data_IF_004521609535
#
_entry.id   IF_004521609535
#
_cell.length_a   1.000
_cell.length_b   1.000
_cell.length_c   1.000
_cell.angle_alpha   90.00
_cell.angle_beta   90.00
_cell.angle_gamma   90.00
#
_symmetry.space_group_name_H-M   'P 1'
#
loop_
_entity.id
_entity.type
_entity.pdbx_description
1 polymer ?
#
# COMPACT_ATOMS: atom_id res chain seq x y z
N UNK A 1 -15.76 7.80 -19.57
CA UNK A 1 -14.35 8.04 -19.14
C UNK A 1 -13.55 7.07 -19.73
N UNK A 2 -12.10 7.39 -20.25
CA UNK A 2 -11.17 7.12 -21.41
C UNK A 2 -10.32 6.57 -20.08
N UNK A 3 -9.72 4.85 -20.74
CA UNK A 3 -8.38 4.54 -20.07
C UNK A 3 -7.62 5.44 -19.17
N UNK A 4 -7.05 6.26 -20.15
CA UNK A 4 -5.97 7.04 -20.18
C UNK A 4 -6.62 8.18 -19.65
N UNK A 5 -7.98 8.52 -19.09
CA UNK A 5 -8.19 9.59 -18.14
C UNK A 5 -7.81 8.63 -15.78
N UNK A 6 -7.95 7.85 -16.23
CA UNK A 6 -7.79 6.89 -14.94
C UNK A 6 -6.69 6.90 -14.60
N UNK A 7 -5.87 6.53 -15.81
CA UNK A 7 -4.47 6.51 -15.42
C UNK A 7 -3.55 7.67 -15.01
N UNK A 8 -4.05 9.12 -15.17
CA UNK A 8 -3.53 10.28 -14.98
C UNK A 8 -4.34 10.26 -13.41
N UNK A 9 -5.66 9.86 -13.10
CA UNK A 9 -6.20 10.19 -12.12
C UNK A 9 -5.26 9.84 -10.80
N UNK A 10 -5.09 8.46 -10.99
CA UNK A 10 -4.15 7.22 -10.19
C UNK A 10 -2.62 7.68 -10.02
N UNK A 11 -1.98 8.36 -11.05
CA UNK A 11 -0.55 8.82 -11.15
C UNK A 11 -1.07 9.74 -10.08
N UNK A 12 -2.08 11.32 -10.45
CA UNK A 12 -2.54 12.34 -8.99
C UNK A 12 -2.13 11.85 -7.87
N UNK A 13 -2.97 10.44 -7.84
CA UNK A 13 -3.24 10.25 -6.75
C UNK A 13 -2.18 9.89 -5.92
N UNK A 14 -1.43 9.07 -6.45
CA UNK A 14 -0.05 8.53 -5.96
C UNK A 14 1.10 9.91 -5.60
N UNK A 15 0.94 10.77 -6.16
CA UNK A 15 1.67 12.38 -5.79
C UNK A 15 1.22 12.84 -5.01
N UNK A 16 -0.18 12.59 -4.86
CA UNK A 16 -1.19 13.28 -3.73
C UNK A 16 -0.34 12.68 -2.06
N UNK A 17 -0.64 10.96 -2.73
CA UNK A 17 -0.39 10.31 -0.80
C UNK A 17 1.21 10.83 -0.59
N UNK A 18 2.24 10.75 -1.72
CA UNK A 18 3.72 10.93 -1.43
C UNK A 18 3.50 12.64 -1.06
N UNK A 19 2.97 13.23 -1.06
CA UNK A 19 3.38 14.57 -0.52
C UNK A 19 2.45 15.07 0.70
N UNK A 20 1.43 14.25 0.81
CA UNK A 20 0.62 14.25 2.10
C UNK A 20 1.48 13.93 3.49
N UNK A 21 2.08 12.37 2.86
CA UNK A 21 2.58 11.93 3.88
C UNK A 21 3.91 11.14 4.26
N UNK A 22 4.84 11.65 5.23
CA UNK A 22 6.09 11.16 5.45
C UNK A 22 6.13 9.29 5.90
N UNK A 23 7.52 9.18 4.52
CA UNK A 23 7.90 7.86 4.49
C UNK A 23 8.59 7.40 5.65
N UNK A 24 8.20 5.73 5.91
CA UNK A 24 8.80 5.00 6.88
C UNK A 24 9.02 3.65 5.95
N UNK A 25 9.80 3.41 6.49
CA UNK A 25 10.45 2.00 6.80
C UNK A 25 10.56 0.92 7.75
N UNK A 26 9.56 -0.59 7.37
CA UNK A 26 8.92 -1.27 8.65
C UNK A 26 10.63 -1.72 9.01
N UNK A 27 10.78 -2.63 9.99
CA UNK A 27 11.34 -2.82 10.58
C UNK A 27 11.35 -4.14 11.28
N UNK A 28 11.60 -5.36 10.99
CA UNK A 28 11.57 -6.68 12.23
C UNK A 28 11.99 -6.62 13.59
N UNK A 29 10.78 -6.66 13.97
CA UNK A 29 10.68 -6.79 15.26
C UNK A 29 10.05 -8.03 16.00
N UNK A 30 10.52 -8.43 17.10
CA UNK A 30 10.15 -9.66 17.60
C UNK A 30 9.46 -8.99 19.14
N UNK A 31 8.47 -9.04 19.58
CA UNK A 31 7.79 -8.68 20.63
C UNK A 31 6.93 -9.83 21.69
N UNK A 32 7.45 -10.16 22.66
CA UNK A 32 6.64 -11.28 23.58
C UNK A 32 5.53 -10.62 24.15
N UNK A 33 4.79 -11.34 23.76
CA UNK A 33 3.82 -11.51 24.77
C UNK A 33 2.71 -12.77 25.78
N UNK A 34 2.19 -12.87 26.46
CA UNK A 34 1.84 -13.95 26.88
C UNK A 34 0.42 -14.17 26.39
N UNK A 35 0.63 -15.54 26.18
CA UNK A 35 -0.85 -16.04 25.45
C UNK A 35 -2.14 -16.49 26.12
N UNK A 36 -3.34 -15.88 26.11
CA UNK A 36 -4.22 -15.57 27.14
C UNK A 36 -4.39 -17.50 26.93
N UNK A 37 -4.78 -18.11 26.01
CA UNK A 37 -5.25 -19.27 25.77
C UNK A 37 -4.78 -20.56 26.28
N UNK A 38 -3.01 -20.19 26.29
CA UNK A 38 -1.88 -21.18 26.28
C UNK A 38 -1.16 -21.27 28.11
N UNK A 39 -1.05 -19.49 28.23
CA UNK A 39 -0.17 -19.30 29.37
C UNK A 39 1.48 -19.71 29.31
N UNK A 40 1.36 -19.79 27.97
CA UNK A 40 2.89 -19.42 27.27
C UNK A 40 3.38 -18.30 26.85
N UNK A 41 4.42 -18.08 26.81
CA UNK A 41 5.24 -17.08 25.87
C UNK A 41 4.82 -16.83 24.28
N UNK A 42 4.62 -16.53 23.90
CA UNK A 42 4.36 -16.21 22.42
C UNK A 42 4.55 -14.71 21.57
N UNK A 43 5.43 -14.69 20.53
CA UNK A 43 5.95 -13.43 19.76
C UNK A 43 5.21 -13.04 18.71
N UNK A 44 4.83 -11.41 19.04
CA UNK A 44 3.98 -10.51 17.59
C UNK A 44 5.15 -10.25 16.73
N UNK A 45 5.23 -10.68 15.78
CA UNK A 45 6.13 -10.43 14.73
C UNK A 45 5.42 -8.98 13.29
N UNK A 46 4.82 -8.42 13.85
CA UNK A 46 4.21 -6.98 13.26
C UNK A 46 5.39 -5.81 13.29
N UNK A 47 6.69 -5.88 13.97
CA UNK A 47 7.63 -4.87 13.52
C UNK A 47 7.37 -3.89 14.36
N UNK A 48 7.73 -2.48 13.90
CA UNK A 48 7.38 -1.46 13.65
C UNK A 48 8.05 -0.81 12.62
N UNK A 49 7.91 0.59 12.38
CA UNK A 49 8.28 1.65 11.65
C UNK A 49 9.04 2.29 11.65
N UNK A 50 10.12 2.65 11.19
CA UNK A 50 11.37 4.00 11.38
C UNK A 50 11.03 4.70 10.63
N UNK A 51 11.23 6.26 10.45
CA UNK A 51 11.34 7.76 9.43
C UNK A 51 12.61 7.00 8.69
N UNK A 52 12.14 7.00 6.97
CA UNK A 52 12.82 6.81 6.73
C UNK A 52 13.67 7.58 5.87
N UNK A 53 14.95 7.16 5.65
CA UNK A 53 16.46 7.98 4.90
C UNK A 53 16.31 8.53 4.01
N UNK A 54 17.29 8.93 2.76
CA UNK A 54 17.23 9.24 1.77
C UNK A 54 17.79 7.78 1.37
N UNK A 55 19.13 7.11 2.00
CA UNK A 55 20.10 6.31 1.97
C UNK A 55 18.89 5.01 2.08
N UNK A 56 18.11 4.72 2.47
CA UNK A 56 16.66 3.64 3.07
C UNK A 56 16.09 3.52 1.86
N UNK A 57 16.02 4.89 1.40
CA UNK A 57 15.23 4.94 -0.03
C UNK A 57 15.74 4.32 -1.28
N UNK A 58 17.25 4.81 -1.01
CA UNK A 58 18.07 4.21 -2.65
C UNK A 58 18.43 2.57 -1.93
N UNK A 59 18.40 1.87 -0.51
CA UNK A 59 18.60 0.41 -0.80
C UNK A 59 17.35 0.24 -1.92
N UNK A 60 16.16 0.68 -1.25
CA UNK A 60 14.86 -0.21 -1.69
C UNK A 60 14.62 -0.01 -3.45
N UNK A 61 15.10 1.14 -3.99
CA UNK A 61 15.70 1.26 -5.22
C UNK A 61 16.24 0.18 -5.92
N UNK A 62 17.70 0.13 -5.41
CA UNK A 62 18.77 -1.44 -5.52
C UNK A 62 17.83 -2.30 -5.79
N UNK A 63 17.31 -3.04 -4.91
CA UNK A 63 16.27 -4.41 -4.48
C UNK A 63 14.95 -4.18 -5.14
N UNK A 64 14.30 -3.27 -6.06
CA UNK A 64 13.13 -3.46 -6.78
C UNK A 64 12.99 -4.37 -7.65
N UNK A 65 12.22 -5.07 -7.69
CA UNK A 65 12.26 -6.36 -9.05
C UNK A 65 12.90 -7.55 -8.12
N UNK A 66 14.11 -7.20 -6.92
CA UNK A 66 15.09 -8.30 -6.89
C UNK A 66 14.76 -9.77 -5.92
N UNK A 67 13.41 -9.15 -5.06
CA UNK A 67 13.04 -10.26 -3.94
C UNK A 67 12.24 -11.22 -4.51
N UNK A 68 13.34 -12.24 -4.42
CA UNK A 68 12.59 -13.79 -4.33
C UNK A 68 11.78 -14.45 -3.84
N UNK A 69 11.13 -13.29 -3.02
CA UNK A 69 9.88 -13.42 -1.58
C UNK A 69 8.73 -13.38 -1.82
N UNK A 70 8.70 -12.59 -3.33
CA UNK A 70 7.51 -11.40 -4.07
C UNK A 70 6.76 -12.41 -4.46
N UNK A 71 5.75 -13.40 -3.88
CA UNK A 71 4.82 -13.65 -4.01
C UNK A 71 3.33 -12.65 -3.79
N UNK A 72 4.06 -11.50 -3.90
CA UNK A 72 2.70 -10.43 -3.16
C UNK A 72 2.55 -9.45 -3.88
N UNK A 73 3.94 -9.12 -4.97
CA UNK A 73 4.39 -7.87 -5.55
C UNK A 73 3.78 -8.02 -6.99
N UNK A 74 3.00 -7.25 -7.99
CA UNK A 74 3.20 -8.04 -9.55
C UNK A 74 4.07 -6.83 -10.54
N UNK A 75 4.08 -5.58 -9.47
CA UNK A 75 5.42 -4.88 -10.41
C UNK A 75 6.49 -4.01 -9.69
N UNK A 76 7.29 -2.92 -10.03
CA UNK A 76 8.43 -2.42 -9.40
C UNK A 76 7.69 -1.37 -8.62
N UNK A 77 6.33 -1.06 -9.40
CA UNK A 77 5.76 0.62 -9.06
C UNK A 77 4.79 0.24 -7.85
N UNK A 78 4.05 -1.26 -7.71
CA UNK A 78 3.16 -1.98 -6.69
C UNK A 78 4.09 -2.10 -5.59
N UNK A 79 5.46 -3.07 -5.87
CA UNK A 79 6.48 -3.13 -4.52
C UNK A 79 7.04 -1.68 -3.88
N UNK A 80 7.21 -0.89 -4.72
CA UNK A 80 7.55 0.46 -3.86
C UNK A 80 6.56 1.40 -3.09
N UNK A 81 5.49 1.34 -4.07
CA UNK A 81 4.27 1.76 -2.59
C UNK A 81 4.06 0.22 -1.41
N UNK A 82 4.36 -0.71 -1.84
CA UNK A 82 4.05 -1.60 -0.88
C UNK A 82 5.02 -1.67 0.58
N UNK A 83 5.88 -1.12 0.17
CA UNK A 83 7.50 -1.34 0.74
C UNK A 83 7.45 -0.22 2.09
N UNK A 84 6.60 1.72 1.27
CA UNK A 84 6.88 2.23 2.16
C UNK A 84 5.79 2.58 2.88
N UNK A 85 5.76 2.92 3.79
CA UNK A 85 4.92 3.01 4.89
C UNK A 85 4.31 4.52 5.76
N UNK A 86 3.53 4.20 6.26
CA UNK A 86 3.13 5.78 7.54
C UNK A 86 3.12 5.35 9.02
N UNK A 87 3.42 6.09 9.66
CA UNK A 87 3.29 5.63 11.27
C UNK A 87 1.76 5.51 11.57
N UNK A 88 1.60 4.57 11.29
CA UNK A 88 0.18 4.33 11.45
C UNK A 88 -0.14 2.38 10.94
N UNK A 89 -1.15 2.34 11.97
CA UNK A 89 -1.51 0.29 11.41
C UNK A 89 -3.03 0.46 12.20
N UNK A 90 -3.49 -0.80 11.03
CA UNK A 90 -5.13 -1.29 11.52
C UNK A 90 -4.67 -2.77 12.27
N UNK A 91 -5.50 -2.89 13.50
CA UNK A 91 -5.29 -3.87 13.56
C UNK A 91 -5.59 -5.17 12.76
N UNK A 92 -4.93 -6.33 12.80
CA UNK A 92 -5.38 -7.58 12.29
C UNK A 92 -5.60 -8.88 13.17
N UNK A 93 -6.50 -10.19 13.14
CA UNK A 93 -6.80 -11.16 13.47
C UNK A 93 -6.43 -12.27 13.05
N UNK A 94 -4.95 -11.70 12.28
CA UNK A 94 -4.04 -12.77 12.09
C UNK A 94 -2.95 -13.30 13.05
N UNK A 95 -2.52 -14.65 13.22
CA UNK A 95 -1.90 -14.79 14.83
C UNK A 95 -0.69 -14.45 14.37
N UNK A 96 0.04 -13.62 15.70
CA UNK A 96 1.81 -12.97 15.78
C UNK A 96 1.59 -12.22 15.08
N UNK A 97 0.52 -11.60 13.91
CA UNK A 97 0.88 -10.24 13.41
C UNK A 97 -0.27 -9.50 13.58
N UNK A 98 -0.38 -8.66 14.76
CA UNK A 98 -1.23 -8.06 15.37
C UNK A 98 -1.72 -6.59 14.79
N UNK A 99 -0.82 -6.35 13.95
CA UNK A 99 -0.89 -5.20 13.66
C UNK A 99 -0.44 -5.03 11.95
N UNK A 100 -1.40 -4.17 10.80
CA UNK A 100 -0.87 -3.86 9.70
C UNK A 100 -1.01 -2.70 9.85
N UNK A 101 0.48 -2.22 9.37
CA UNK A 101 1.22 -1.22 8.48
C UNK A 101 1.01 -0.69 7.58
N UNK A 102 -0.16 0.67 7.60
CA UNK A 102 -0.67 0.98 6.10
C UNK A 102 0.87 1.63 5.64
N UNK A 103 0.85 0.73 4.37
CA UNK A 103 1.78 1.12 3.38
C UNK A 103 1.46 2.57 1.79
N UNK A 104 1.76 2.90 1.17
CA UNK A 104 1.22 4.17 0.42
C UNK A 104 0.01 3.65 -0.99
N UNK A 105 0.59 1.97 -0.53
CA UNK A 105 -0.33 1.26 -1.81
C UNK A 105 -1.48 1.02 -0.92
N UNK A 106 -1.90 0.86 0.10
CA UNK A 106 -3.28 1.05 1.18
C UNK A 106 -3.54 2.39 0.80
N UNK A 107 -3.01 3.64 0.61
CA UNK A 107 -3.48 4.51 1.09
C UNK A 107 -4.26 5.21 -0.21
N UNK A 108 -3.07 4.96 -1.59
CA UNK A 108 -3.80 5.17 -2.58
C UNK A 108 -5.47 4.35 -3.08
N UNK A 109 -4.90 3.15 -2.83
CA UNK A 109 -5.67 1.86 -3.13
C UNK A 109 -7.40 3.01 -2.05
N UNK A 110 -7.05 2.87 -1.27
CA UNK A 110 -8.30 4.04 -0.47
C UNK A 110 -8.70 4.87 -0.99
N UNK A 111 -7.98 5.78 -1.50
CA UNK A 111 -8.71 6.77 -2.31
C UNK A 111 -8.93 7.04 -3.66
N UNK A 112 -8.65 5.31 -4.48
CA UNK A 112 -9.02 4.92 -5.71
C UNK A 112 -10.57 4.41 -5.22
N UNK A 113 -10.66 3.62 -3.74
CA UNK A 113 -12.20 3.39 -3.85
C UNK A 113 -13.22 4.23 -3.17
N UNK A 114 -12.75 5.28 -2.35
CA UNK A 114 -13.30 6.48 -1.93
C UNK A 114 -13.89 7.40 -3.49
N UNK A 115 -13.06 7.25 -4.46
CA UNK A 115 -13.09 8.40 -5.86
C UNK A 115 -14.11 6.79 -6.42
N UNK A 116 -14.76 5.53 -6.45
CA UNK A 116 -15.40 4.77 -7.08
C UNK A 116 -16.54 4.82 -6.84
N UNK A 117 -16.43 5.35 -5.56
CA UNK A 117 -18.07 5.06 -4.67
C UNK A 117 -18.79 6.39 -5.26
N UNK A 118 -17.64 7.27 -4.96
CA UNK A 118 -18.17 8.77 -4.96
C UNK A 118 -18.90 9.14 -6.79
N UNK A 119 -18.21 8.11 -7.26
CA UNK A 119 -18.32 8.53 -8.92
C UNK A 119 -19.08 7.53 -9.82
N UNK A 120 -19.46 6.30 -9.32
CA UNK A 120 -20.31 5.21 -9.96
C UNK A 120 -21.52 4.50 -9.10
N UNK A 121 -22.19 4.41 -9.59
CA UNK A 121 -23.27 3.17 -8.54
C UNK A 121 -22.92 1.93 -8.32
N UNK A 122 -22.49 1.28 -7.30
CA UNK A 122 -21.71 0.27 -7.16
C UNK A 122 -22.19 -0.41 -6.00
N UNK A 123 -22.98 0.57 -5.11
CA UNK A 123 -23.60 -0.29 -3.98
C UNK A 123 -25.03 0.85 -4.11
N UNK A 124 -26.25 -0.01 -3.42
CA UNK A 124 -27.40 0.42 -2.72
C UNK A 124 -27.28 1.20 -1.56
N UNK A 125 -28.37 2.21 -1.23
CA UNK A 125 -28.27 3.02 -0.22
C UNK A 125 -27.91 2.12 1.67
N UNK A 126 -28.31 0.32 1.46
CA UNK A 126 -28.52 -0.54 2.41
C UNK A 126 -27.02 -1.13 2.17
N UNK A 127 -25.81 -0.66 1.11
CA UNK A 127 -24.61 -1.02 0.86
C UNK A 127 -24.12 -2.44 0.19
N UNK A 128 -25.61 -2.82 -0.22
CA UNK A 128 -25.08 -4.19 -1.42
C UNK A 128 -24.99 -3.88 -2.46
N UNK A 129 -23.80 -4.37 -3.26
CA UNK A 129 -23.85 -4.34 -4.44
C UNK A 129 -24.56 -4.80 -5.41
N UNK A 130 -24.64 -3.47 -6.36
CA UNK A 130 -25.51 -3.49 -7.38
C UNK A 130 -24.93 -3.59 -8.80
N UNK A 131 -23.64 -3.58 -8.91
CA UNK A 131 -22.96 -3.83 -10.10
C UNK A 131 -21.38 -3.79 -10.03
N UNK A 132 -21.28 -5.62 -9.66
CA UNK A 132 -20.01 -6.15 -9.14
C UNK A 132 -19.28 -6.11 -10.89
N UNK A 133 -19.80 -6.12 -11.55
CA UNK A 133 -18.97 -6.51 -13.28
C UNK A 133 -18.16 -5.52 -13.11
N UNK A 134 -19.05 -3.96 -13.36
CA UNK A 134 -18.49 -2.63 -13.43
C UNK A 134 -17.42 -2.40 -11.90
N UNK A 135 -17.49 -3.11 -10.72
CA UNK A 135 -16.67 -2.40 -10.00
C UNK A 135 -15.11 -4.13 -10.35
N UNK A 136 -15.50 -5.17 -10.53
CA UNK A 136 -14.35 -5.22 -11.05
C UNK A 136 -13.40 -5.10 -12.64
N UNK A 137 -13.83 -4.40 -13.32
CA UNK A 137 -13.41 -3.63 -14.28
C UNK A 137 -12.98 -2.66 -13.64
N UNK A 138 -13.05 -1.41 -13.05
CA UNK A 138 -12.30 -1.09 -12.40
C UNK A 138 -11.39 -0.82 -11.36
N UNK A 139 -11.38 -2.37 -10.61
CA UNK A 139 -10.18 -2.97 -10.13
C UNK A 139 -9.22 -3.67 -10.75
N UNK A 140 -9.55 -4.22 -11.96
CA UNK A 140 -8.97 -4.06 -12.99
C UNK A 140 -7.96 -2.88 -14.30
N UNK A 141 -8.60 -2.15 -14.36
CA UNK A 141 -8.03 -0.90 -14.03
C UNK A 141 -6.70 -0.06 -13.10
N UNK A 142 -7.13 -0.47 -12.00
CA UNK A 142 -6.28 0.14 -10.81
C UNK A 142 -5.23 -1.01 -10.87
N UNK A 143 -5.65 -2.35 -11.06
CA UNK A 143 -4.13 -3.28 -10.65
C UNK A 143 -3.45 -3.42 -11.96
N UNK A 144 -3.50 -3.20 -13.29
CA UNK A 144 -3.19 -2.72 -14.83
C UNK A 144 -2.25 -1.88 -14.57
N UNK A 145 -3.10 -0.59 -14.17
CA UNK A 145 -1.91 0.76 -13.71
C UNK A 145 -0.76 0.39 -13.08
N UNK A 146 -1.04 -0.05 -11.96
CA UNK A 146 0.17 -0.19 -10.93
C UNK A 146 1.27 -1.81 -11.82
N UNK A 147 0.58 -2.42 -12.34
CA UNK A 147 1.37 -3.17 -13.09
C UNK A 147 2.38 -2.72 -14.20
N UNK A 148 1.40 -1.72 -15.26
CA UNK A 148 2.42 -1.49 -16.47
C UNK A 148 2.70 -0.08 -16.41
N UNK A 149 2.39 0.92 -15.11
CA UNK A 149 3.12 2.01 -15.38
C UNK A 149 4.81 1.92 -14.49
N UNK A 150 5.62 3.00 -14.98
CA UNK A 150 7.15 2.69 -14.56
C UNK A 150 7.06 3.37 -12.97
N UNK A 151 7.84 3.13 -11.96
CA UNK A 151 8.10 3.68 -10.64
C UNK A 151 8.93 4.68 -10.59
N UNK A 152 9.63 4.79 -12.00
CA UNK A 152 10.63 6.14 -11.54
C UNK A 152 10.31 7.40 -11.14
N UNK A 153 8.57 8.23 -11.84
CA UNK A 153 9.13 9.29 -11.69
C UNK A 153 8.41 9.47 -10.21
N UNK A 154 8.07 8.65 -9.45
CA UNK A 154 7.50 8.59 -8.17
C UNK A 154 8.47 8.31 -6.96
N UNK A 155 9.39 7.47 -7.79
CA UNK A 155 10.49 7.47 -6.41
C UNK A 155 11.40 8.93 -7.10
N UNK A 156 11.86 9.39 -7.86
CA UNK A 156 12.40 10.61 -8.35
C UNK A 156 11.23 12.07 -7.07
N UNK A 157 10.19 11.91 -7.12
CA UNK A 157 9.57 12.58 -6.44
C UNK A 157 9.84 12.29 -4.83
N UNK A 158 9.86 11.25 -4.16
CA UNK A 158 9.93 11.01 -3.36
C UNK A 158 11.55 11.50 -2.60
N UNK A 159 12.02 11.27 -3.70
CA UNK A 159 13.96 11.62 -3.20
C UNK A 159 13.67 12.68 -2.94
N UNK A 160 13.37 13.46 -3.52
CA UNK A 160 12.89 15.13 -3.89
C UNK A 160 12.37 15.57 -3.12
N UNK A 161 11.16 15.21 -1.93
CA UNK A 161 10.81 15.47 -1.13
C UNK A 161 11.38 14.98 0.49
N UNK A 162 12.65 14.31 0.67
CA UNK A 162 13.49 13.91 1.20
C UNK A 162 14.89 14.83 1.40
N UNK A 163 14.65 16.18 0.58
CA UNK A 163 16.13 16.78 0.09
C UNK A 163 15.60 17.67 1.33
#
# INVERSE_FOLDING_TARGET
MGEKEIDLLLSHMIMDVIDEHVAFKWEPIKEPFINSYTGRVSYDYSGEVKKMTKEDLKEIEKTLGENNVSVNFDSKLDELLGTIHINSWTATYTSNFGKHWISFRDLVEEKYNEWKHANFELSDEEGEEINEELAEELDDLFFSFLRDTSHEIYLAKLLKKME
#
